data_IF_833560038920
#
_entry.id   IF_833560038920
#
_cell.length_a   1.000
_cell.length_b   1.000
_cell.length_c   1.000
_cell.angle_alpha   90.00
_cell.angle_beta   90.00
_cell.angle_gamma   90.00
#
_symmetry.space_group_name_H-M   'P 1'
#
loop_
_entity.id
_entity.type
_entity.pdbx_description
1 polymer ?
#
# COMPACT_ATOMS: atom_id res chain seq x y z
N UNK A 1 16.18 -14.84 17.20
CA UNK A 1 16.92 -13.58 17.85
C UNK A 1 16.90 -11.79 17.10
N UNK A 2 16.89 -12.19 15.75
CA UNK A 2 16.65 -11.51 14.53
C UNK A 2 15.68 -10.14 13.80
N UNK A 3 14.54 -11.84 14.06
CA UNK A 3 13.32 -11.60 13.62
C UNK A 3 12.49 -10.88 14.44
N UNK A 4 12.67 -11.07 15.58
CA UNK A 4 11.61 -10.10 16.14
C UNK A 4 12.06 -8.50 16.19
N UNK A 5 13.35 -8.03 15.76
CA UNK A 5 13.94 -6.85 15.75
C UNK A 5 13.54 -6.06 14.47
N UNK A 6 13.30 -6.79 13.19
CA UNK A 6 12.42 -6.41 12.04
C UNK A 6 10.83 -6.26 11.75
N UNK A 7 10.54 -6.86 12.55
CA UNK A 7 9.27 -7.44 12.95
C UNK A 7 8.87 -6.50 13.85
N UNK A 8 9.76 -5.87 15.26
CA UNK A 8 9.73 -4.17 15.90
C UNK A 8 9.97 -3.18 14.97
N UNK A 9 10.76 -3.08 13.96
CA UNK A 9 10.62 -2.44 12.65
C UNK A 9 9.56 -2.37 12.12
N UNK A 10 9.13 -2.88 11.38
CA UNK A 10 8.28 -3.21 10.83
C UNK A 10 7.30 -2.67 11.46
N UNK A 11 6.48 -3.04 13.24
CA UNK A 11 5.44 -2.66 13.62
C UNK A 11 5.44 -1.70 14.08
N UNK A 12 7.37 -0.50 13.73
CA UNK A 12 7.28 0.59 14.06
C UNK A 12 6.98 1.24 12.82
N UNK A 13 6.74 0.70 11.84
CA UNK A 13 6.55 1.30 10.50
C UNK A 13 5.07 1.13 10.53
N UNK A 14 4.15 0.31 10.90
CA UNK A 14 3.00 -0.51 11.01
C UNK A 14 1.86 0.19 12.17
N UNK A 15 2.36 0.11 13.41
CA UNK A 15 2.00 0.32 14.38
C UNK A 15 2.49 2.11 14.53
N UNK A 16 2.24 2.60 13.88
CA UNK A 16 2.48 4.21 13.70
C UNK A 16 1.79 4.83 13.98
N UNK A 17 0.56 4.64 14.96
CA UNK A 17 -0.33 5.59 15.25
C UNK A 17 0.58 6.64 16.17
N UNK A 18 1.83 5.66 16.86
CA UNK A 18 2.60 6.81 17.75
C UNK A 18 4.14 7.29 17.55
N UNK A 19 4.02 7.34 16.16
CA UNK A 19 5.47 7.94 15.50
C UNK A 19 5.52 9.59 15.88
N UNK A 20 3.88 9.93 15.29
CA UNK A 20 3.71 11.64 16.00
C UNK A 20 4.46 11.69 17.48
N UNK A 21 3.59 10.81 18.30
CA UNK A 21 4.10 11.04 19.53
C UNK A 21 5.78 10.98 20.08
N UNK A 22 6.59 10.12 19.19
CA UNK A 22 8.11 9.76 19.32
C UNK A 22 8.60 11.12 18.88
N UNK A 23 8.16 10.86 17.97
CA UNK A 23 8.83 12.16 17.45
C UNK A 23 8.69 13.59 17.70
N UNK A 24 7.25 13.78 18.57
CA UNK A 24 7.20 14.85 18.75
C UNK A 24 7.75 15.17 20.26
N UNK A 25 8.26 13.73 20.79
CA UNK A 25 8.57 13.89 22.36
C UNK A 25 10.14 14.69 22.09
N UNK A 26 10.88 13.78 21.13
CA UNK A 26 12.09 14.13 20.53
C UNK A 26 11.98 16.20 19.51
N UNK A 27 11.32 16.53 19.41
CA UNK A 27 11.01 17.69 18.44
C UNK A 27 10.39 18.99 19.89
N UNK A 28 10.61 18.23 21.04
CA UNK A 28 10.08 19.33 22.25
C UNK A 28 11.49 20.24 22.56
N UNK A 29 12.49 19.99 22.02
CA UNK A 29 13.38 20.83 22.24
C UNK A 29 13.51 22.19 21.70
N UNK A 30 12.66 22.69 22.24
CA UNK A 30 13.00 24.51 22.44
C UNK A 30 12.15 25.62 21.14
N UNK A 31 11.76 26.79 21.47
CA UNK A 31 10.83 27.20 20.89
C UNK A 31 11.53 28.20 20.01
N UNK A 32 10.99 27.98 18.53
CA UNK A 32 11.55 29.77 17.67
C UNK A 32 10.26 29.89 17.23
N UNK A 33 9.72 31.24 18.14
CA UNK A 33 8.71 32.33 17.76
C UNK A 33 8.22 32.36 16.01
N UNK A 34 6.91 32.26 15.56
CA UNK A 34 6.33 32.98 14.58
C UNK A 34 6.91 34.87 14.27
N UNK A 35 6.59 34.45 12.50
CA UNK A 35 6.21 35.73 11.24
C UNK A 35 6.29 35.34 10.37
N UNK A 36 5.17 34.95 9.08
CA UNK A 36 4.69 36.44 9.16
C UNK A 36 4.02 36.02 7.50
N UNK A 37 2.62 36.89 7.59
CA UNK A 37 1.85 36.87 6.44
C UNK A 37 2.00 37.27 5.24
N UNK A 38 1.49 36.83 4.11
CA UNK A 38 1.17 37.34 2.88
C UNK A 38 -0.09 36.26 2.29
N UNK A 39 -0.49 37.07 1.52
CA UNK A 39 -2.11 37.05 1.03
C UNK A 39 -2.25 36.32 -1.04
N UNK A 40 -3.20 36.19 -1.45
CA UNK A 40 -3.11 34.77 -2.48
C UNK A 40 -2.90 35.39 -4.08
N UNK A 41 -2.62 35.14 -4.76
CA UNK A 41 -3.22 35.00 -6.27
C UNK A 41 -3.74 33.79 -6.87
N UNK A 42 -4.66 33.60 -7.14
CA UNK A 42 -5.74 32.82 -7.86
C UNK A 42 -5.13 32.33 -9.49
N UNK A 43 -5.42 30.42 -9.38
CA UNK A 43 -5.56 30.19 -11.09
C UNK A 43 -5.16 30.49 -12.15
N UNK A 44 -4.35 29.18 -12.96
CA UNK A 44 -4.73 29.11 -14.13
C UNK A 44 -4.28 27.38 -14.19
N UNK A 45 -5.29 26.86 -14.57
CA UNK A 45 -5.23 25.14 -15.17
C UNK A 45 -4.79 24.67 -16.85
N UNK A 46 -4.47 23.61 -16.66
CA UNK A 46 -4.59 23.11 -18.08
C UNK A 46 -3.39 23.24 -19.15
N UNK A 47 -3.07 21.93 -19.01
CA UNK A 47 -1.59 21.88 -20.31
C UNK A 47 -1.19 20.19 -20.61
N UNK A 48 -2.06 19.48 -21.08
CA UNK A 48 -1.46 18.25 -21.94
C UNK A 48 -0.57 17.04 -21.53
N UNK A 49 -0.43 15.93 -21.21
CA UNK A 49 0.26 14.61 -22.05
C UNK A 49 -0.11 14.45 -23.16
N UNK A 50 1.16 14.61 -23.90
CA UNK A 50 1.00 13.96 -25.20
C UNK A 50 2.79 13.52 -25.48
N UNK A 51 3.24 12.46 -25.85
CA UNK A 51 4.49 11.66 -26.85
C UNK A 51 5.27 10.82 -25.65
N UNK A 52 5.49 9.78 -26.11
CA UNK A 52 5.32 9.12 -27.66
C UNK A 52 5.56 7.19 -27.24
N UNK A 53 4.96 6.60 -27.94
CA UNK A 53 5.42 4.84 -28.31
C UNK A 53 6.30 5.19 -29.73
N UNK A 54 6.92 3.82 -29.50
CA UNK A 54 7.36 2.88 -30.10
C UNK A 54 8.28 2.32 -29.62
N UNK A 55 8.24 1.01 -29.52
CA UNK A 55 7.86 0.10 -30.24
C UNK A 55 7.26 -1.10 -30.39
N UNK A 56 6.01 -1.66 -30.85
CA UNK A 56 6.25 -3.06 -31.14
C UNK A 56 5.23 -4.05 -30.95
N UNK A 57 3.94 -3.07 -30.03
CA UNK A 57 2.24 -3.80 -29.32
C UNK A 57 1.38 -2.47 -29.21
N UNK A 58 1.13 -2.06 -29.85
CA UNK A 58 0.16 -0.83 -29.58
C UNK A 58 -0.99 -0.61 -30.30
N UNK A 59 -1.76 -2.04 -29.74
CA UNK A 59 -3.12 -1.78 -29.30
C UNK A 59 -4.08 -1.56 -28.34
N UNK A 60 -3.26 -2.64 -27.88
CA UNK A 60 -4.27 -3.14 -26.30
C UNK A 60 -4.23 -1.78 -25.24
N UNK A 61 -2.98 -0.86 -25.11
CA UNK A 61 -2.73 0.04 -24.06
C UNK A 61 -3.38 0.89 -23.83
N UNK A 62 -4.24 1.53 -24.57
CA UNK A 62 -4.71 2.63 -24.76
C UNK A 62 -6.29 3.31 -23.51
N UNK A 63 -6.74 2.06 -23.23
CA UNK A 63 -8.10 2.28 -22.55
C UNK A 63 -8.05 3.01 -20.92
N UNK A 64 -6.86 2.38 -20.41
CA UNK A 64 -7.14 2.33 -18.82
C UNK A 64 -5.55 2.88 -18.37
N UNK A 65 -4.52 3.25 -19.03
CA UNK A 65 -3.18 3.92 -18.88
C UNK A 65 -3.39 5.04 -18.46
N UNK A 66 -4.48 5.68 -17.71
CA UNK A 66 -4.47 6.95 -16.83
C UNK A 66 -4.13 5.91 -15.42
N UNK A 67 -4.86 5.33 -15.07
CA UNK A 67 -5.69 4.79 -13.81
C UNK A 67 -3.94 3.81 -13.28
N UNK A 68 -3.31 3.00 -14.39
CA UNK A 68 -2.51 2.21 -13.59
C UNK A 68 -1.30 3.23 -13.81
N UNK A 69 -0.88 4.49 -14.58
CA UNK A 69 0.15 5.36 -14.76
C UNK A 69 -0.01 6.18 -13.04
N UNK A 70 -1.49 6.55 -13.00
CA UNK A 70 -1.81 7.19 -11.47
C UNK A 70 -1.53 6.01 -10.61
N UNK A 71 -2.03 5.05 -10.28
CA UNK A 71 -2.10 3.83 -9.54
C UNK A 71 -0.76 2.85 -9.38
N UNK A 72 0.10 2.69 -10.55
CA UNK A 72 1.43 1.86 -10.29
C UNK A 72 2.43 2.42 -10.52
N UNK A 73 2.17 3.85 -10.96
CA UNK A 73 3.53 4.55 -11.45
C UNK A 73 4.15 4.81 -10.18
N UNK A 74 5.22 5.42 -10.45
CA UNK A 74 6.47 6.13 -9.38
C UNK A 74 5.96 6.82 -8.93
N UNK A 75 4.93 7.89 -8.63
CA UNK A 75 4.41 9.04 -8.08
C UNK A 75 4.47 10.05 -7.47
N UNK A 76 6.27 10.49 -8.41
CA UNK A 76 7.23 11.20 -8.59
C UNK A 76 8.59 10.55 -7.71
N UNK A 77 8.65 9.38 -7.42
CA UNK A 77 9.20 9.43 -6.76
C UNK A 77 11.04 8.66 -7.48
N UNK A 78 10.81 8.33 -8.66
CA UNK A 78 11.73 8.23 -9.82
C UNK A 78 11.73 6.70 -9.67
N UNK A 79 12.72 5.49 -9.99
CA UNK A 79 12.48 4.10 -10.58
C UNK A 79 12.24 3.78 -8.95
N UNK A 80 13.49 4.36 -8.06
CA UNK A 80 13.35 3.07 -6.77
C UNK A 80 13.90 4.84 -5.66
N UNK A 81 13.57 4.18 -4.64
CA UNK A 81 13.77 5.02 -3.11
C UNK A 81 14.24 4.36 -1.74
N UNK A 82 15.20 4.68 -2.02
CA UNK A 82 16.51 4.17 -0.90
C UNK A 82 16.53 4.88 1.00
N UNK A 83 16.23 4.35 1.42
CA UNK A 83 16.28 4.42 2.89
C UNK A 83 16.95 4.09 4.27
N UNK A 84 16.98 4.80 5.39
CA UNK A 84 17.56 4.29 6.33
C UNK A 84 16.91 4.04 7.65
N UNK A 85 16.84 2.97 8.57
CA UNK A 85 16.03 3.26 9.88
C UNK A 85 17.42 2.73 10.61
N UNK A 86 17.40 3.56 11.97
CA UNK A 86 18.11 2.62 13.33
C UNK A 86 17.21 1.81 13.87
N UNK A 87 18.66 0.98 13.87
CA UNK A 87 17.51 -0.32 14.98
C UNK A 87 17.88 0.46 16.43
N UNK A 88 17.28 -0.90 17.67
CA UNK A 88 17.52 -0.49 18.87
C UNK A 88 18.78 -0.54 19.27
N UNK A 89 19.54 -0.94 18.51
CA UNK A 89 20.87 -1.67 18.86
C UNK A 89 22.19 -0.89 18.63
N UNK A 90 21.58 0.53 18.09
CA UNK A 90 22.35 1.60 16.96
C UNK A 90 22.90 1.00 15.64
N UNK A 91 22.02 -0.55 15.03
CA UNK A 91 22.44 -1.12 13.60
C UNK A 91 21.47 0.08 12.98
N UNK A 92 22.19 0.02 12.06
CA UNK A 92 21.22 0.85 10.69
C UNK A 92 21.20 -0.16 9.31
N UNK A 93 19.84 0.03 8.89
CA UNK A 93 19.44 -1.28 8.09
C UNK A 93 19.16 0.15 6.90
N UNK A 94 19.41 -0.56 5.81
CA UNK A 94 19.08 0.36 4.40
C UNK A 94 17.89 -0.47 3.66
N UNK A 95 17.46 0.15 3.32
CA UNK A 95 16.20 -0.45 2.77
C UNK A 95 15.61 0.30 1.67
N UNK A 96 15.07 -0.38 0.26
CA UNK A 96 15.25 0.08 -0.82
C UNK A 96 14.03 -0.52 -1.78
N UNK A 97 12.75 0.50 -2.34
CA UNK A 97 11.45 0.42 -3.08
C UNK A 97 11.69 0.43 -4.33
N UNK A 98 11.21 -0.19 -5.03
CA UNK A 98 11.52 -0.26 -6.11
C UNK A 98 10.11 0.41 -6.95
N UNK A 99 9.71 1.27 -7.72
CA UNK A 99 8.14 1.71 -8.40
C UNK A 99 7.89 0.93 -9.77
N UNK A 100 6.69 0.67 -10.25
CA UNK A 100 6.57 0.36 -11.53
C UNK A 100 6.53 1.28 -12.49
N UNK A 101 6.27 1.37 -13.30
CA UNK A 101 6.24 2.30 -14.90
C UNK A 101 5.04 2.90 -15.22
N UNK A 102 3.81 2.34 -14.32
CA UNK A 102 2.54 2.32 -14.96
C UNK A 102 1.91 2.19 -15.86
N UNK A 103 2.78 1.06 -16.33
CA UNK A 103 2.01 0.53 -17.37
C UNK A 103 1.32 -1.21 -16.95
N UNK A 104 0.12 -1.34 -17.64
CA UNK A 104 0.01 -2.67 -17.34
C UNK A 104 0.43 -3.78 -18.42
N UNK A 105 0.85 -4.71 -17.79
CA UNK A 105 1.62 -5.70 -18.60
C UNK A 105 1.31 -6.81 -19.09
N UNK A 106 -0.08 -6.88 -18.95
CA UNK A 106 -1.11 -7.52 -19.83
C UNK A 106 -2.35 -6.69 -19.78
N UNK A 107 -3.48 -7.61 -21.05
CA UNK A 107 -4.50 -6.54 -21.05
C UNK A 107 -5.74 -6.81 -19.59
N UNK A 108 -5.81 -5.42 -19.14
CA UNK A 108 -6.93 -5.84 -17.94
C UNK A 108 -8.03 -4.86 -18.55
N UNK A 109 -8.51 -5.34 -19.38
CA UNK A 109 -9.57 -4.48 -20.44
C UNK A 109 -11.03 -4.95 -19.18
N UNK A 110 -11.63 -3.84 -18.97
CA UNK A 110 -13.19 -4.13 -17.80
C UNK A 110 -12.28 -4.06 -16.19
N UNK A 111 -11.18 -4.06 -16.15
CA UNK A 111 -10.99 -4.46 -14.86
C UNK A 111 -11.29 -3.19 -13.70
N UNK A 112 -10.98 -1.80 -14.73
CA UNK A 112 -11.03 -0.79 -13.85
C UNK A 112 -12.11 -0.21 -14.08
N UNK A 113 -12.80 0.55 -12.81
CA UNK A 113 -13.77 0.93 -12.36
C UNK A 113 -14.20 2.27 -12.25
N UNK A 114 -15.06 2.86 -12.76
CA UNK A 114 -15.08 4.50 -12.01
C UNK A 114 -15.89 4.41 -10.89
N UNK A 115 -15.66 5.34 -9.98
CA UNK A 115 -16.21 5.48 -8.92
C UNK A 115 -16.91 6.63 -8.91
N UNK A 116 -16.21 7.82 -8.78
CA UNK A 116 -16.54 9.29 -8.85
C UNK A 116 -17.52 9.32 -7.51
N UNK A 117 -17.49 8.70 -6.33
CA UNK A 117 -18.05 9.02 -5.07
C UNK A 117 -17.01 10.19 -4.33
N UNK A 118 -17.74 11.03 -3.71
CA UNK A 118 -16.94 11.86 -3.02
C UNK A 118 -17.76 12.26 -0.86
N UNK A 119 -16.89 12.73 -0.31
CA UNK A 119 -17.13 12.46 1.13
C UNK A 119 -16.62 13.86 1.72
N UNK A 120 -17.13 14.91 2.31
CA UNK A 120 -16.71 16.04 3.19
C UNK A 120 -16.93 15.68 4.72
N UNK A 121 -15.59 15.99 5.19
CA UNK A 121 -15.69 15.97 6.82
C UNK A 121 -14.54 16.89 7.37
N UNK A 122 -14.62 17.48 8.31
CA UNK A 122 -13.81 18.64 9.44
C UNK A 122 -13.07 19.38 8.23
N UNK A 123 -13.72 19.91 7.26
CA UNK A 123 -13.48 20.79 6.45
C UNK A 123 -12.43 20.26 5.11
N UNK A 124 -12.11 18.69 4.77
CA UNK A 124 -11.78 17.81 3.99
C UNK A 124 -12.92 17.73 2.78
N UNK A 125 -12.37 17.27 1.51
CA UNK A 125 -13.30 16.43 0.53
C UNK A 125 -12.02 15.28 0.11
N UNK A 126 -12.48 14.27 0.37
CA UNK A 126 -12.09 13.09 -0.60
C UNK A 126 -13.11 12.85 -1.46
N UNK A 127 -12.57 12.79 -3.10
CA UNK A 127 -13.01 12.39 -4.23
C UNK A 127 -12.35 11.23 -4.63
N UNK A 128 -13.03 9.83 -4.52
CA UNK A 128 -12.90 8.98 -5.13
C UNK A 128 -12.58 8.69 -6.79
N UNK A 129 -11.94 8.11 -7.01
CA UNK A 129 -12.01 7.90 -8.98
C UNK A 129 -12.45 6.82 -8.95
N UNK A 130 -10.85 5.75 -9.04
CA UNK A 130 -10.94 4.67 -10.03
C UNK A 130 -10.54 3.81 -9.17
N UNK A 131 -10.72 2.44 -9.31
CA UNK A 131 -10.87 1.03 -8.41
C UNK A 131 -10.28 0.02 -9.32
N UNK A 132 -9.15 -0.86 -8.88
CA UNK A 132 -9.38 -2.21 -9.58
C UNK A 132 -9.21 -3.14 -8.41
N UNK A 133 -9.77 -4.13 -8.52
CA UNK A 133 -9.88 -5.02 -7.43
C UNK A 133 -9.83 -6.77 -8.13
N UNK A 134 -8.29 -7.38 -7.02
CA UNK A 134 -8.63 -8.99 -7.94
C UNK A 134 -9.75 -9.67 -7.08
N UNK A 135 -9.60 -11.09 -7.24
CA UNK A 135 -10.31 -12.40 -6.50
C UNK A 135 -9.55 -12.87 -5.19
N UNK A 136 -8.25 -12.08 -4.58
CA UNK A 136 -7.66 -11.93 -3.80
C UNK A 136 -8.30 -11.10 -2.70
N UNK A 137 -9.23 -10.30 -3.05
CA UNK A 137 -9.48 -8.87 -2.44
C UNK A 137 -8.60 -8.03 -1.94
N UNK A 138 -7.64 -8.05 -3.05
CA UNK A 138 -6.60 -7.04 -3.17
C UNK A 138 -6.82 -6.19 -4.31
N UNK A 139 -5.98 -4.89 -4.61
CA UNK A 139 -6.66 -3.96 -5.29
C UNK A 139 -6.17 -2.35 -4.99
N UNK A 140 -6.24 -1.56 -5.95
CA UNK A 140 -5.85 0.21 -5.52
C UNK A 140 -7.23 0.57 -5.94
N UNK A 141 -7.07 1.56 -5.25
CA UNK A 141 -8.05 3.10 -5.48
C UNK A 141 -7.55 4.46 -5.78
N UNK A 142 -7.47 5.01 -6.85
CA UNK A 142 -6.98 6.64 -6.80
C UNK A 142 -8.04 7.69 -6.21
N UNK A 143 -7.55 8.45 -5.77
CA UNK A 143 -7.90 9.75 -4.84
C UNK A 143 -7.87 10.51 -4.79
N UNK A 144 -8.48 12.05 -4.62
CA UNK A 144 -8.16 13.32 -4.14
C UNK A 144 -8.27 13.38 -3.08
N UNK A 145 -7.40 13.93 -1.97
CA UNK A 145 -7.94 14.54 -0.37
C UNK A 145 -7.87 16.01 -0.64
N UNK A 146 -8.71 17.26 -0.52
CA UNK A 146 -8.25 18.69 -0.64
C UNK A 146 -9.00 19.41 0.59
N UNK A 147 -8.10 20.47 0.86
CA UNK A 147 -8.59 21.04 2.31
C UNK A 147 -8.05 22.78 1.99
N UNK A 148 -9.20 23.65 1.53
CA UNK A 148 -9.19 25.22 1.22
C UNK A 148 -7.91 25.27 2.32
N UNK A 149 -7.70 25.00 3.02
CA UNK A 149 -7.35 25.60 4.44
C UNK A 149 -5.36 25.17 4.89
N UNK A 150 -5.08 24.03 3.83
CA UNK A 150 -3.89 23.00 3.78
C UNK A 150 -4.43 21.68 4.02
N UNK A 151 -3.56 20.64 3.36
CA UNK A 151 -3.50 19.31 4.01
C UNK A 151 -2.38 19.30 4.91
N UNK A 152 -2.47 18.98 5.98
CA UNK A 152 -1.40 18.28 6.99
C UNK A 152 -0.55 17.44 7.28
N UNK A 153 0.49 16.58 6.24
CA UNK A 153 0.99 15.12 6.69
C UNK A 153 2.37 15.63 6.52
N UNK A 154 3.05 14.02 7.15
CA UNK A 154 4.45 13.99 7.29
C UNK A 154 5.30 14.12 6.12
N UNK A 155 5.93 14.83 6.19
CA UNK A 155 6.57 15.22 4.91
C UNK A 155 7.79 14.34 4.59
N UNK A 156 8.48 13.60 5.59
CA UNK A 156 9.19 12.66 5.75
C UNK A 156 9.03 11.47 4.97
N UNK A 157 7.52 10.86 5.56
CA UNK A 157 7.01 9.87 4.93
C UNK A 157 6.28 9.77 3.47
N UNK A 158 6.21 11.03 2.92
CA UNK A 158 5.62 11.74 1.57
C UNK A 158 7.57 11.70 0.67
N UNK A 159 8.11 11.95 1.50
CA UNK A 159 9.59 11.59 0.55
C UNK A 159 9.83 10.12 0.19
N UNK A 160 9.27 9.12 0.91
CA UNK A 160 8.95 7.80 0.57
C UNK A 160 8.10 7.30 -0.34
N UNK A 161 6.85 8.39 -0.53
CA UNK A 161 5.81 7.90 -1.39
C UNK A 161 4.89 7.80 -0.19
N UNK A 162 5.08 7.84 0.70
CA UNK A 162 3.95 7.40 1.45
C UNK A 162 3.12 8.50 2.21
N UNK A 163 1.74 8.27 2.34
CA UNK A 163 0.60 9.63 2.48
C UNK A 163 0.22 9.37 4.14
N UNK A 164 1.39 9.92 5.01
CA UNK A 164 0.54 9.92 6.76
C UNK A 164 0.26 11.49 6.67
N UNK A 165 -1.25 11.62 7.54
CA UNK A 165 -1.90 12.49 8.13
C UNK A 165 -1.13 12.96 9.24
N UNK A 166 -0.85 14.24 9.74
CA UNK A 166 -0.61 14.55 10.85
C UNK A 166 -2.87 15.00 11.29
N UNK A 167 -2.72 13.75 11.98
CA UNK A 167 -4.39 13.41 12.11
C UNK A 167 -4.47 14.62 13.27
N UNK A 168 -4.98 13.77 14.30
CA UNK A 168 -5.91 14.70 15.31
C UNK A 168 -5.48 15.56 16.50
N UNK A 169 -3.93 15.50 16.45
CA UNK A 169 -3.32 16.51 17.51
C UNK A 169 -3.03 17.97 16.93
N UNK A 170 -3.07 18.06 15.60
CA UNK A 170 -3.09 18.94 14.75
C UNK A 170 -4.52 19.65 14.34
N UNK A 171 -5.82 19.21 14.48
CA UNK A 171 -7.08 19.35 14.30
C UNK A 171 -7.16 18.92 13.16
N UNK A 172 -6.80 17.75 12.54
CA UNK A 172 -6.74 17.47 11.04
C UNK A 172 -7.40 15.99 10.90
N UNK A 173 -7.35 15.45 9.69
CA UNK A 173 -8.38 14.00 9.66
C UNK A 173 -7.13 13.22 9.74
N UNK A 174 -7.77 11.97 10.12
CA UNK A 174 -7.13 10.35 9.79
C UNK A 174 -7.33 10.29 8.87
N UNK A 175 -5.83 9.06 8.02
CA UNK A 175 -5.34 8.81 6.55
C UNK A 175 -6.79 8.39 6.45
N UNK A 176 -6.86 8.51 4.70
CA UNK A 176 -8.13 7.93 4.14
C UNK A 176 -7.66 6.27 4.61
N UNK A 177 -9.37 5.78 4.59
CA UNK A 177 -10.11 4.28 4.81
C UNK A 177 -10.86 3.43 3.89
N UNK A 178 -10.60 2.56 3.91
CA UNK A 178 -11.78 1.56 2.95
C UNK A 178 -12.17 0.75 4.25
N UNK A 179 -13.70 0.08 3.96
CA UNK A 179 -14.24 -0.76 4.58
C UNK A 179 -15.22 -1.67 3.24
N UNK A 180 -15.24 -2.68 3.68
CA UNK A 180 -16.20 -3.88 2.93
C UNK A 180 -17.24 -4.38 3.96
N UNK A 181 -18.47 -3.32 3.92
CA UNK A 181 -19.80 -3.14 4.66
C UNK A 181 -18.99 -2.90 5.76
N UNK A 182 -19.49 -3.92 7.00
CA UNK A 182 -18.84 -3.03 8.18
C UNK A 182 -17.41 -3.46 8.65
N UNK A 183 -16.57 -4.01 8.17
CA UNK A 183 -15.15 -4.49 8.15
C UNK A 183 -14.61 -3.74 7.33
N UNK A 184 -13.24 -3.30 8.27
CA UNK A 184 -12.06 -2.13 7.37
C UNK A 184 -11.29 -3.37 7.04
N UNK A 185 -10.84 -2.84 5.72
CA UNK A 185 -9.63 -3.02 5.00
C UNK A 185 -8.57 -2.97 5.35
N UNK A 186 -7.26 -3.62 5.54
CA UNK A 186 -6.10 -2.52 5.54
C UNK A 186 -5.40 -2.09 4.42
N UNK A 187 -4.96 -0.74 4.82
CA UNK A 187 -4.91 0.11 3.63
C UNK A 187 -3.60 0.52 3.50
N UNK A 188 -3.24 1.26 2.92
CA UNK A 188 -1.72 1.60 2.34
C UNK A 188 -1.76 3.39 1.33
N UNK A 189 -1.60 4.42 1.44
CA UNK A 189 -2.10 5.14 1.01
C UNK A 189 -0.35 6.08 0.91
N UNK A 190 -0.70 6.31 -0.88
CA UNK A 190 0.36 6.83 -1.02
C UNK A 190 0.06 8.58 -1.33
N UNK A 191 1.19 9.30 -1.85
CA UNK A 191 0.85 10.54 -2.27
C UNK A 191 2.16 10.81 -3.64
N UNK A 192 0.97 10.87 -5.29
CA UNK A 192 1.61 11.57 -6.26
C UNK A 192 2.57 13.28 -5.93
N UNK A 193 3.80 13.18 -5.78
CA UNK A 193 4.49 13.83 -5.60
C UNK A 193 4.51 15.65 -6.76
N UNK A 194 4.09 14.84 -7.92
CA UNK A 194 4.12 15.67 -9.12
C UNK A 194 2.96 16.61 -9.61
N UNK A 195 2.03 15.90 -9.01
CA UNK A 195 0.35 16.43 -9.54
C UNK A 195 -0.07 17.06 -7.59
N UNK A 196 0.76 16.77 -6.27
CA UNK A 196 -0.12 17.48 -5.06
C UNK A 196 0.25 18.70 -5.28
N UNK A 197 0.10 19.10 -4.37
CA UNK A 197 0.11 20.47 -3.21
C UNK A 197 -0.52 20.75 -2.09
N UNK A 198 0.24 21.33 -1.33
CA UNK A 198 -0.37 21.67 -0.19
C UNK A 198 -1.70 21.75 0.93
N UNK A 199 -2.48 22.09 -0.17
CA UNK A 199 -3.68 22.00 -0.44
C UNK A 199 -4.58 21.01 -0.65
N UNK A 200 -4.66 19.83 -1.48
CA UNK A 200 -5.07 19.43 -2.39
C UNK A 200 -3.71 18.21 -2.71
N UNK A 201 -4.07 16.91 -1.97
CA UNK A 201 -3.13 16.06 -2.46
C UNK A 201 -4.23 14.95 -3.55
N UNK A 202 -3.37 14.58 -4.18
CA UNK A 202 -3.68 13.20 -5.17
C UNK A 202 -2.95 12.11 -4.77
N UNK A 203 -3.49 10.76 -4.87
CA UNK A 203 -2.81 9.90 -4.30
C UNK A 203 -3.30 8.33 -4.62
N UNK A 204 -3.33 7.63 -3.97
CA UNK A 204 -3.65 6.20 -3.82
C UNK A 204 -3.19 5.26 -3.07
N UNK A 205 -4.50 4.57 -2.79
CA UNK A 205 -4.56 3.43 -1.53
C UNK A 205 -4.56 2.04 -2.20
N UNK A 206 -3.92 1.47 -1.77
CA UNK A 206 -3.41 0.35 -1.94
C UNK A 206 -4.20 -0.37 -0.67
N UNK A 207 -5.34 -1.88 -0.97
CA UNK A 207 -6.08 -2.41 -0.12
C UNK A 207 -5.83 -4.04 -0.07
N UNK A 208 -5.95 -4.91 0.76
CA UNK A 208 -6.39 -6.14 1.27
C UNK A 208 -7.28 -6.61 2.04
N UNK A 209 -8.33 -7.04 1.51
CA UNK A 209 -9.70 -7.68 2.87
C UNK A 209 -9.20 -8.37 3.55
N UNK A 210 -9.54 -8.97 5.02
CA UNK A 210 -8.77 -9.61 5.79
C UNK A 210 -9.42 -11.06 5.00
N UNK A 211 -10.82 -11.14 4.90
CA UNK A 211 -11.64 -12.35 4.69
C UNK A 211 -12.43 -12.31 3.02
N UNK A 212 -11.39 -12.70 2.21
CA UNK A 212 -12.10 -12.17 0.48
C UNK A 212 -13.56 -13.21 0.58
N UNK A 213 -13.86 -13.87 1.00
CA UNK A 213 -14.91 -14.36 0.58
C UNK A 213 -16.23 -14.01 1.50
N UNK A 214 -15.95 -13.39 2.60
CA UNK A 214 -17.37 -12.49 3.03
C UNK A 214 -17.04 -11.36 2.41
N UNK A 215 -15.82 -10.76 2.52
CA UNK A 215 -15.35 -9.14 2.57
C UNK A 215 -16.13 -8.69 0.65
N UNK A 216 -15.62 -9.80 -0.03
CA UNK A 216 -15.97 -9.21 -1.52
C UNK A 216 -17.71 -9.38 -1.96
N UNK A 217 -18.49 -10.03 -0.80
CA UNK A 217 -19.89 -9.90 -1.13
C UNK A 217 -20.95 -8.79 -0.45
N UNK A 218 -19.66 -7.72 -0.01
CA UNK A 218 -20.24 -6.35 0.44
C UNK A 218 -19.96 -5.41 -0.25
N UNK A 219 -20.66 -4.15 -0.52
CA UNK A 219 -20.33 -2.90 -0.86
C UNK A 219 -19.21 -2.43 -0.20
N UNK A 220 -18.55 -1.10 -1.11
CA UNK A 220 -17.75 -0.66 -0.36
C UNK A 220 -17.77 0.44 -0.05
N UNK A 221 -16.90 1.48 0.77
CA UNK A 221 -17.47 2.27 1.56
C UNK A 221 -15.40 3.28 1.41
N UNK A 222 -15.44 4.40 1.48
CA UNK A 222 -14.26 5.38 1.72
C UNK A 222 -14.54 6.31 3.01
N UNK A 223 -13.64 5.67 3.70
CA UNK A 223 -13.76 7.01 5.05
C UNK A 223 -12.73 8.17 5.46
N UNK A 224 -12.99 9.07 5.77
CA UNK A 224 -12.29 10.33 6.87
C UNK A 224 -12.71 10.25 8.10
N UNK A 225 -11.74 10.26 9.13
CA UNK A 225 -12.09 10.31 10.25
C UNK A 225 -11.22 11.23 11.19
N UNK A 226 -11.91 11.77 12.15
CA UNK A 226 -11.30 12.60 13.15
C UNK A 226 -11.80 12.83 14.90
N UNK A 227 -11.44 13.33 15.79
CA UNK A 227 -11.76 13.05 17.21
C UNK A 227 -11.99 14.46 17.23
N UNK A 228 -12.97 14.91 17.66
CA UNK A 228 -14.09 16.10 18.46
C UNK A 228 -13.40 15.75 19.68
N UNK A 229 -12.87 16.96 20.97
CA UNK A 229 -13.04 17.07 22.35
C UNK A 229 -11.36 16.88 22.72
N UNK A 230 -11.22 16.58 23.92
CA UNK A 230 -9.99 16.26 24.26
C UNK A 230 -10.25 15.44 25.54
N UNK A 231 -9.38 14.58 26.22
CA UNK A 231 -9.26 13.57 27.41
C UNK A 231 -10.05 12.63 26.69
N UNK A 232 -10.85 11.72 28.12
CA UNK A 232 -11.65 10.76 28.18
C UNK A 232 -12.97 11.00 27.43
N UNK A 233 -13.33 12.01 26.96
CA UNK A 233 -14.85 12.70 26.43
C UNK A 233 -14.78 12.66 25.31
N UNK A 234 -13.27 12.57 24.33
CA UNK A 234 -12.98 12.90 23.21
C UNK A 234 -13.94 11.79 21.84
N UNK A 235 -14.35 12.10 21.06
CA UNK A 235 -15.26 11.30 20.05
C UNK A 235 -14.94 11.27 18.93
N UNK A 236 -14.54 10.04 18.44
CA UNK A 236 -14.31 9.88 17.19
C UNK A 236 -15.06 9.63 16.03
N UNK A 237 -15.41 10.99 15.11
CA UNK A 237 -16.52 11.05 13.59
C UNK A 237 -15.90 10.44 12.63
N UNK A 238 -16.67 9.54 12.26
CA UNK A 238 -16.57 9.23 10.76
C UNK A 238 -17.42 9.68 9.75
N UNK A 239 -16.88 9.67 8.61
CA UNK A 239 -18.16 9.62 7.34
C UNK A 239 -17.54 9.44 6.47
N UNK A 240 -18.69 8.56 5.60
CA UNK A 240 -18.19 7.71 4.13
C UNK A 240 -18.71 7.99 3.53
N UNK A 241 -18.35 7.41 2.19
CA UNK A 241 -18.67 8.07 0.94
C UNK A 241 -20.26 7.13 0.71
N UNK A 242 -20.83 7.27 -0.16
CA UNK A 242 -21.84 6.54 -0.36
C UNK A 242 -21.39 5.05 -0.75
N UNK A 243 -22.51 3.98 -0.27
CA UNK A 243 -21.76 2.48 -0.74
C UNK A 243 -21.49 2.56 -2.74
N UNK A 244 -20.16 1.55 -2.17
CA UNK A 244 -20.34 1.21 -4.31
C UNK A 244 -19.74 0.09 -4.10
N UNK A 245 -21.15 -0.65 -5.10
CA UNK A 245 -21.27 -2.05 -5.52
C UNK A 245 -19.78 -2.57 -6.49
N UNK A 246 -18.80 -3.28 -6.11
CA UNK A 246 -17.98 -4.08 -7.42
C UNK A 246 -18.64 -4.89 -8.28
N UNK A 247 -18.51 -4.37 -9.46
CA UNK A 247 -19.18 -5.08 -10.37
C UNK A 247 -18.17 -6.19 -11.54
N UNK A 248 -17.30 -5.87 -11.16
CA UNK A 248 -15.61 -6.81 -11.87
C UNK A 248 -14.21 -6.62 -10.92
N UNK A 249 -13.98 -7.94 -10.91
CA UNK A 249 -12.92 -8.88 -10.12
C UNK A 249 -11.91 -9.27 -11.45
N UNK A 250 -10.71 -8.78 -10.97
CA UNK A 250 -9.17 -9.27 -11.78
C UNK A 250 -9.24 -11.01 -11.84
N UNK A 251 -9.29 -11.45 -12.42
CA UNK A 251 -9.42 -13.07 -11.68
C UNK A 251 -7.73 -13.47 -11.20
N UNK A 252 -7.46 -14.50 -10.21
CA UNK A 252 -6.34 -14.93 -10.01
C UNK A 252 -5.82 -16.20 -10.67
N UNK A 253 -4.79 -16.51 -10.79
CA UNK A 253 -4.01 -17.91 -11.73
C UNK A 253 -3.68 -18.68 -9.99
N UNK A 254 -4.25 -20.10 -10.19
CA UNK A 254 -3.31 -20.87 -9.34
C UNK A 254 -2.06 -21.13 -9.48
N UNK A 255 -0.78 -21.34 -8.69
CA UNK A 255 0.32 -22.19 -8.80
C UNK A 255 0.42 -22.83 -7.77
N UNK A 256 1.00 -24.39 -7.84
CA UNK A 256 1.48 -24.88 -6.82
C UNK A 256 2.82 -25.21 -6.52
N UNK A 257 2.90 -26.17 -5.50
CA UNK A 257 4.42 -26.59 -5.35
C UNK A 257 3.72 -27.83 -4.26
N UNK A 258 3.89 -28.97 -4.94
CA UNK A 258 2.62 -30.08 -4.15
C UNK A 258 1.79 -30.08 -3.82
N UNK A 259 1.46 -30.31 -2.27
CA UNK A 259 -0.25 -29.90 -2.18
C UNK A 259 -0.37 -27.79 -1.66
N UNK A 260 1.03 -27.73 -1.63
CA UNK A 260 0.57 -26.18 -1.15
C UNK A 260 0.24 -24.97 -2.23
N UNK A 261 -0.58 -24.69 -2.51
CA UNK A 261 -1.17 -23.49 -3.27
C UNK A 261 -1.00 -22.26 -2.78
N UNK A 262 -0.42 -21.60 -4.33
CA UNK A 262 -0.43 -19.91 -4.31
C UNK A 262 -1.15 -19.42 -5.54
N UNK A 263 -1.98 -18.64 -4.86
CA UNK A 263 -3.01 -17.67 -6.07
C UNK A 263 -2.12 -15.94 -6.56
N UNK A 264 -1.93 -16.07 -7.50
CA UNK A 264 -1.42 -14.89 -8.25
C UNK A 264 -2.26 -14.41 -9.16
N UNK A 265 -2.23 -12.73 -9.23
CA UNK A 265 -2.89 -11.76 -9.68
C UNK A 265 -2.02 -10.77 -10.23
N UNK A 266 -2.24 -9.90 -11.42
CA UNK A 266 -1.46 -8.86 -11.61
C UNK A 266 -1.14 -7.49 -10.48
N UNK A 267 -2.37 -7.73 -9.42
CA UNK A 267 -2.18 -6.85 -8.21
C UNK A 267 -1.64 -7.59 -7.05
N UNK A 268 -1.66 -8.95 -6.78
CA UNK A 268 -1.40 -9.43 -5.60
C UNK A 268 -0.65 -11.09 -5.66
N UNK A 269 0.17 -11.44 -4.65
CA UNK A 269 0.32 -12.93 -4.49
C UNK A 269 -0.37 -13.39 -3.08
N UNK A 270 -1.15 -14.77 -3.15
CA UNK A 270 -1.63 -14.66 -1.73
C UNK A 270 -0.59 -16.56 -1.88
N UNK A 271 -0.39 -16.89 -0.36
CA UNK A 271 0.57 -18.27 -0.02
C UNK A 271 -0.58 -18.46 1.22
N UNK A 272 -0.61 -19.78 1.05
CA UNK A 272 -1.47 -20.35 2.01
C UNK A 272 -0.14 -21.11 3.29
N UNK A 273 0.64 -20.54 3.97
CA UNK A 273 1.70 -20.57 4.85
C UNK A 273 1.33 -21.58 5.58
N UNK A 274 -0.24 -21.57 6.23
CA UNK A 274 -0.61 -22.46 7.48
C UNK A 274 0.48 -23.73 7.54
N UNK A 275 0.71 -24.55 6.48
CA UNK A 275 0.93 -25.91 6.20
C UNK A 275 2.22 -25.80 6.62
N UNK A 276 3.00 -24.68 6.91
CA UNK A 276 4.66 -24.72 7.51
C UNK A 276 4.60 -24.45 9.14
N UNK A 277 3.54 -24.40 9.72
CA UNK A 277 3.17 -23.96 11.13
C UNK A 277 3.21 -22.12 11.48
N UNK A 278 2.66 -22.02 12.56
CA UNK A 278 2.27 -20.64 12.91
C UNK A 278 4.20 -19.76 13.29
N UNK A 279 4.96 -20.35 13.61
CA UNK A 279 5.96 -19.88 13.56
C UNK A 279 7.54 -19.68 12.16
N UNK A 280 6.75 -19.84 11.50
CA UNK A 280 7.00 -19.76 9.95
C UNK A 280 6.90 -18.15 9.65
N UNK A 281 8.03 -17.81 9.37
CA UNK A 281 8.87 -16.44 8.54
C UNK A 281 9.15 -16.09 7.22
N UNK A 282 8.30 -15.65 6.42
CA UNK A 282 9.00 -15.46 5.23
C UNK A 282 10.24 -13.88 5.19
N UNK A 283 11.44 -14.63 4.33
CA UNK A 283 12.30 -13.39 4.19
C UNK A 283 12.68 -12.99 2.53
N UNK A 284 12.22 -13.67 1.95
CA UNK A 284 12.46 -13.59 0.19
C UNK A 284 11.19 -14.39 -0.34
N UNK A 285 10.77 -13.27 -1.23
CA UNK A 285 9.33 -13.69 -2.37
C UNK A 285 9.87 -13.36 -3.76
N UNK A 286 10.15 -13.91 -4.73
CA UNK A 286 11.10 -13.69 -6.51
C UNK A 286 9.58 -14.00 -6.72
N UNK A 287 9.37 -13.16 -8.17
CA UNK A 287 8.70 -14.09 -9.16
C UNK A 287 9.63 -14.40 -10.37
N UNK A 288 9.71 -15.32 -10.73
CA UNK A 288 10.81 -15.66 -12.07
C UNK A 288 9.77 -15.65 -13.51
N UNK A 289 10.25 -15.17 -14.37
CA UNK A 289 9.55 -14.68 -15.81
C UNK A 289 10.00 -15.59 -16.91
N UNK A 290 9.40 -15.77 -17.95
CA UNK A 290 9.49 -16.87 -18.87
C UNK A 290 10.65 -16.23 -19.70
N UNK A 291 11.23 -15.02 -19.73
CA UNK A 291 12.55 -14.18 -20.27
C UNK A 291 13.61 -14.09 -19.51
N UNK A 292 13.69 -15.02 -18.53
CA UNK A 292 14.80 -15.51 -16.79
C UNK A 292 14.64 -14.02 -16.36
N UNK A 293 14.20 -13.27 -16.74
CA UNK A 293 13.79 -11.89 -15.62
C UNK A 293 13.42 -12.16 -14.00
N UNK A 294 13.28 -11.14 -12.89
CA UNK A 294 12.86 -12.13 -11.82
C UNK A 294 12.45 -10.36 -11.31
N UNK A 295 11.65 -10.44 -10.65
CA UNK A 295 10.93 -9.57 -9.95
C UNK A 295 10.71 -9.93 -8.60
N UNK A 296 11.78 -8.86 -7.39
CA UNK A 296 11.53 -9.21 -6.33
C UNK A 296 10.45 -8.29 -5.48
N UNK A 297 9.88 -9.32 -4.94
CA UNK A 297 9.02 -8.96 -3.92
C UNK A 297 9.39 -8.18 -2.61
N UNK A 298 10.22 -8.87 -1.87
CA UNK A 298 10.50 -9.21 -0.56
C UNK A 298 12.17 -9.73 -0.49
N UNK A 299 12.66 -9.05 -0.48
CA UNK A 299 14.56 -9.79 0.31
C UNK A 299 15.07 -8.82 1.65
N UNK A 300 15.26 -9.40 2.62
CA UNK A 300 15.62 -8.90 3.83
C UNK A 300 16.58 -8.88 4.13
N UNK A 301 17.24 -9.49 3.53
CA UNK A 301 19.11 -9.66 3.23
C UNK A 301 19.74 -8.68 2.69
N UNK A 302 18.64 -8.33 1.29
CA UNK A 302 18.82 -6.79 0.43
C UNK A 302 18.24 -5.65 1.10
N UNK A 303 17.04 -5.68 1.71
CA UNK A 303 16.53 -4.69 2.54
C UNK A 303 15.24 -4.09 1.17
N UNK A 304 15.27 -5.03 0.14
CA UNK A 304 13.95 -4.76 -0.77
C UNK A 304 12.66 -5.15 0.05
N UNK A 305 12.08 -4.08 -0.44
CA UNK A 305 10.80 -4.13 0.46
C UNK A 305 9.40 -3.86 -0.62
N UNK A 306 9.61 -4.21 -2.19
CA UNK A 306 8.78 -3.76 -3.22
C UNK A 306 7.34 -4.12 -3.32
N UNK A 307 6.58 -3.91 -1.40
CA UNK A 307 4.88 -4.12 -1.72
C UNK A 307 4.20 -2.76 -1.00
N UNK A 308 3.45 -2.46 -0.97
CA UNK A 308 2.75 -1.54 -0.91
C UNK A 308 1.78 -2.11 0.59
N UNK A 309 1.00 -3.33 0.31
CA UNK A 309 0.55 -3.83 1.40
C UNK A 309 1.03 -5.47 1.38
N UNK A 310 0.88 -6.01 3.15
CA UNK A 310 1.40 -7.01 3.36
C UNK A 310 0.62 -7.23 3.97
N UNK A 311 0.25 -8.43 4.70
CA UNK A 311 -0.78 -9.02 5.88
C UNK A 311 -0.41 -10.37 5.73
N UNK A 312 -0.77 -11.09 6.94
CA UNK A 312 -1.05 -12.32 7.54
C UNK A 312 -2.57 -12.07 7.65
N UNK A 313 -3.51 -13.00 6.55
CA UNK A 313 -4.69 -13.40 7.25
C UNK A 313 -4.59 -14.18 8.10
N UNK A 314 -6.24 -14.17 8.90
CA UNK A 314 -6.68 -15.10 10.45
C UNK A 314 -6.50 -16.79 9.44
N UNK A 315 -7.10 -16.92 8.15
CA UNK A 315 -6.97 -18.18 7.85
C UNK A 315 -5.35 -18.98 7.19
N UNK A 316 -4.21 -18.29 7.49
CA UNK A 316 -3.23 -18.36 7.47
C UNK A 316 -2.63 -18.17 6.18
N UNK A 317 -2.96 -17.35 5.59
CA UNK A 317 -2.96 -16.70 4.09
C UNK A 317 -1.54 -15.77 4.64
N UNK A 318 -1.15 -15.28 3.88
CA UNK A 318 0.29 -14.31 3.75
C UNK A 318 -0.28 -13.69 2.46
N UNK A 319 -0.37 -12.50 2.34
CA UNK A 319 -0.66 -11.79 1.12
C UNK A 319 0.37 -10.52 0.88
N UNK A 320 0.66 -10.14 -0.52
CA UNK A 320 1.57 -9.21 -0.87
C UNK A 320 1.09 -8.53 -1.94
N UNK A 321 0.60 -6.83 -2.08
CA UNK A 321 0.50 -6.02 -2.90
C UNK A 321 1.51 -5.44 -3.34
N UNK A 322 2.25 -5.56 -4.60
CA UNK A 322 3.33 -5.57 -5.21
C UNK A 322 3.46 -3.67 -5.50
N UNK A 323 4.73 -3.35 -5.99
CA UNK A 323 4.97 -2.03 -6.17
C UNK A 323 4.94 -1.88 -7.72
N UNK A 324 5.31 -3.22 -8.57
CA UNK A 324 4.89 -3.38 -9.72
C UNK A 324 3.83 -4.49 -9.96
N UNK A 325 3.03 -4.06 -10.93
CA UNK A 325 2.21 -4.93 -11.63
C UNK A 325 2.65 -6.35 -11.84
N UNK A 326 2.12 -7.27 -11.79
CA UNK A 326 3.05 -8.77 -12.09
C UNK A 326 2.39 -9.21 -13.53
N UNK A 327 2.87 -9.82 -15.15
CA UNK A 327 2.50 -10.14 -15.61
C UNK A 327 2.33 -11.49 -16.00
N UNK A 328 1.19 -11.75 -14.99
CA UNK A 328 0.94 -13.44 -14.91
C UNK A 328 0.90 -14.40 -15.98
N UNK A 329 0.65 -13.86 -16.99
CA UNK A 329 0.74 -14.17 -18.53
C UNK A 329 2.50 -15.03 -18.96
N UNK A 330 3.42 -14.15 -18.14
CA UNK A 330 4.59 -14.52 -18.20
C UNK A 330 5.48 -14.96 -17.06
N UNK A 331 4.43 -15.63 -15.71
CA UNK A 331 4.98 -16.32 -14.67
C UNK A 331 5.52 -17.35 -14.97
N UNK A 332 6.52 -18.04 -14.42
CA UNK A 332 6.96 -19.33 -14.81
C UNK A 332 7.14 -20.13 -13.33
N UNK A 333 7.48 -19.26 -12.59
CA UNK A 333 7.68 -19.90 -11.59
C UNK A 333 7.92 -18.63 -10.04
N UNK A 334 7.03 -18.76 -8.79
CA UNK A 334 7.29 -17.52 -7.64
C UNK A 334 7.95 -18.53 -6.09
N UNK A 335 8.81 -17.74 -6.05
CA UNK A 335 9.90 -18.67 -4.79
C UNK A 335 9.62 -18.05 -3.39
N UNK A 336 9.33 -18.60 -3.09
CA UNK A 336 9.27 -18.07 -1.74
C UNK A 336 10.28 -18.89 -0.43
N UNK A 337 11.01 -18.19 -0.17
CA UNK A 337 12.47 -18.80 1.17
C UNK A 337 11.24 -17.93 2.90
N UNK A 338 11.83 -18.82 3.61
CA UNK A 338 12.15 -18.12 4.91
C UNK A 338 12.48 -19.27 5.84
N UNK A 339 12.06 -19.52 7.19
CA UNK A 339 12.62 -20.28 8.51
C UNK A 339 11.34 -20.20 8.91
N UNK A 340 11.28 -21.84 9.51
CA UNK A 340 10.00 -22.10 10.15
C UNK A 340 10.62 -22.42 11.58
N UNK A 341 10.01 -22.26 12.61
CA UNK A 341 10.63 -22.39 13.81
C UNK A 341 9.75 -24.47 14.01
N UNK A 342 10.02 -25.27 14.95
CA UNK A 342 9.42 -26.18 15.43
C UNK A 342 9.85 -26.14 17.16
N UNK A 343 9.02 -26.76 18.12
CA UNK A 343 9.72 -27.06 19.48
C UNK A 343 9.06 -28.31 19.33
N UNK A 344 10.12 -29.25 19.36
CA UNK A 344 10.02 -30.36 19.85
C UNK A 344 10.99 -30.83 21.17
N UNK A 345 9.73 -31.21 21.88
CA UNK A 345 10.31 -31.68 23.93
C UNK A 345 10.74 -30.75 24.16
N UNK A 346 10.43 -29.02 23.79
CA UNK A 346 11.04 -27.61 24.30
C UNK A 346 12.21 -27.14 24.05
N UNK A 347 13.03 -28.04 22.90
CA UNK A 347 13.70 -27.38 22.22
C UNK A 347 13.60 -26.50 21.19
N UNK A 348 13.92 -25.22 20.76
CA UNK A 348 13.47 -24.31 19.67
C UNK A 348 14.29 -24.79 18.55
N UNK A 349 13.78 -25.52 17.22
CA UNK A 349 14.71 -25.64 16.20
C UNK A 349 13.92 -24.72 15.14
N UNK A 350 15.06 -24.25 14.81
CA UNK A 350 14.86 -23.33 13.35
C UNK A 350 15.53 -23.23 12.34
N UNK A 351 14.58 -24.39 11.10
CA UNK A 351 14.90 -24.83 9.91
C UNK A 351 14.71 -23.63 8.71
N UNK A 352 15.67 -23.63 7.85
CA UNK A 352 14.99 -23.07 6.76
C UNK A 352 14.61 -23.50 5.58
N UNK A 353 13.51 -22.84 4.50
CA UNK A 353 12.60 -23.40 3.39
C UNK A 353 12.88 -23.12 2.14
N UNK A 354 12.31 -23.39 1.57
CA UNK A 354 12.07 -22.71 0.05
C UNK A 354 11.26 -23.46 -0.65
N UNK A 355 10.17 -22.67 -0.92
CA UNK A 355 9.26 -23.49 -1.90
C UNK A 355 9.14 -22.56 -3.58
N UNK A 356 8.91 -23.69 -4.14
CA UNK A 356 8.55 -22.89 -5.89
C UNK A 356 7.54 -23.55 -5.97
N UNK A 357 6.24 -22.62 -6.28
CA UNK A 357 5.33 -22.29 -7.05
C UNK A 357 5.28 -22.73 -8.40
N UNK A 358 4.99 -23.11 -9.20
CA UNK A 358 4.73 -22.90 -10.54
C UNK A 358 3.42 -23.85 -11.56
#
# INVERSE_FOLDING_TARGET
MKSNQIKQAFESVQADSDLADRVLYAAAGEPLRRKGHAKPLYVAVIGCLAGVLATGGVAYAVVNSSYFASAWGNHGNGESVTWTNGGSSGTKYTYTREFGDGIAPQSLEGAVQKVNLSVEGNGYTLDIHEMAIDENGCGAVTFTLSNPNGVNYYKPAAELGELVLYGEEEGGVSTPSMNFGEEWADTRCTIDKDTSSDAVINGTMYFASWNRDRDLRHAVTWNISWTEGKGEDAKVIEVSTPEFNVGAHVDTKELRSDDSPLEISPFSIQTHIDDLGYEAVDHKLTVTYKDGSEQIIEDDDAGAYNFYVSMGRNSGENIWVPTKLIDVDQVVSVTLEGTRCTSTGGAETSEPFTIVYS
#
